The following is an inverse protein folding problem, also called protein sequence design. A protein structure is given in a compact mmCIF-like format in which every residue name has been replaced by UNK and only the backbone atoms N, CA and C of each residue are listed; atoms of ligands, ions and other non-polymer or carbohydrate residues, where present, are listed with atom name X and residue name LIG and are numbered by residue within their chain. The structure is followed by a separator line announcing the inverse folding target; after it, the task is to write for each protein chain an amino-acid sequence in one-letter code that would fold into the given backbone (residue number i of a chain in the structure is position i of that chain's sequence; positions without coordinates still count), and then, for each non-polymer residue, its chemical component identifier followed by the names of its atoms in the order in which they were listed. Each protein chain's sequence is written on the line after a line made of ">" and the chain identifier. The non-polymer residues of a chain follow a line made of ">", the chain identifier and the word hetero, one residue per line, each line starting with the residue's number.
data_IF_988066801617
#
_entry.id   IF_988066801617
#
_cell.length_a   1.000
_cell.length_b   1.000
_cell.length_c   1.000
_cell.angle_alpha   90.00
_cell.angle_beta   90.00
_cell.angle_gamma   90.00
#
_symmetry.space_group_name_H-M   'P 1'
#
loop_
_entity.id
_entity.type
_entity.pdbx_description
1 polymer ?
#
# COMPACT_ATOMS: atom_id res chain seq x y z
N UNK A 1 -17.22 -10.18 6.12
CA UNK A 1 -16.00 -10.35 7.27
C UNK A 1 -15.87 -11.50 8.15
N UNK A 2 -16.74 -12.03 8.54
CA UNK A 2 -16.38 -13.53 9.71
C UNK A 2 -16.17 -14.60 8.65
N UNK A 3 -16.75 -14.84 7.73
CA UNK A 3 -16.49 -15.93 6.41
C UNK A 3 -14.69 -15.51 6.79
N UNK A 4 -14.50 -14.72 5.70
CA UNK A 4 -12.85 -14.57 5.64
C UNK A 4 -11.74 -14.86 6.85
N UNK A 5 -12.24 -13.81 7.65
CA UNK A 5 -11.40 -14.26 9.67
C UNK A 5 -11.65 -15.86 9.76
N UNK A 6 -12.80 -16.38 9.50
CA UNK A 6 -12.72 -18.18 9.33
C UNK A 6 -11.83 -18.54 8.78
N UNK A 7 -11.80 -18.62 7.06
CA UNK A 7 -10.72 -19.13 6.99
C UNK A 7 -9.51 -18.71 6.78
N UNK A 8 -9.27 -17.47 7.58
CA UNK A 8 -7.48 -17.47 7.64
C UNK A 8 -7.78 -17.79 8.90
N UNK A 9 -8.31 -18.48 9.75
CA UNK A 9 -7.92 -18.92 11.15
C UNK A 9 -8.22 -20.96 10.68
N UNK A 10 -8.76 -20.94 9.67
CA UNK A 10 -8.77 -22.58 9.42
C UNK A 10 -7.29 -22.54 8.88
N UNK A 11 -6.88 -21.95 7.59
CA UNK A 11 -5.27 -21.83 7.14
C UNK A 11 -4.03 -21.54 8.26
N UNK A 12 -4.64 -21.11 9.50
CA UNK A 12 -3.59 -21.09 10.84
C UNK A 12 -2.59 -22.21 10.76
N UNK A 13 -1.58 -21.27 11.03
CA UNK A 13 0.08 -22.63 11.78
C UNK A 13 -0.73 -22.89 12.85
N UNK A 14 -0.72 -21.96 13.58
CA UNK A 14 -0.75 -22.76 15.12
C UNK A 14 -2.06 -21.22 15.88
N UNK A 15 -3.12 -22.05 15.43
CA UNK A 15 -4.46 -21.17 16.10
C UNK A 15 -4.81 -20.48 17.30
N UNK A 16 -3.79 -21.26 18.52
CA UNK A 16 -3.38 -21.10 19.36
C UNK A 16 -2.28 -19.71 19.89
N UNK A 17 -1.53 -19.54 19.28
CA UNK A 17 -0.47 -18.58 19.15
C UNK A 17 -1.29 -17.31 18.91
N UNK A 18 -2.59 -17.01 17.96
CA UNK A 18 -2.90 -15.60 17.31
C UNK A 18 -2.81 -15.13 18.76
N UNK A 19 -2.56 -13.76 18.02
CA UNK A 19 -2.66 -12.73 19.30
C UNK A 19 -3.56 -11.86 19.21
N UNK A 20 -4.63 -12.11 19.95
CA UNK A 20 -6.06 -10.79 19.67
C UNK A 20 -5.73 -9.42 19.87
N UNK A 21 -4.83 -9.37 20.78
CA UNK A 21 -4.53 -7.64 20.67
C UNK A 21 -4.27 -6.99 19.01
N UNK A 22 -3.11 -8.23 18.25
CA UNK A 22 -2.60 -7.66 17.18
C UNK A 22 -4.03 -7.56 15.59
N UNK A 23 -4.53 -8.92 16.10
CA UNK A 23 -5.48 -9.35 15.08
C UNK A 23 -6.33 -8.23 15.51
N UNK A 24 -7.07 -8.15 16.22
CA UNK A 24 -8.54 -7.40 16.33
C UNK A 24 -7.86 -5.83 16.08
N UNK A 25 -7.01 -5.27 16.84
CA UNK A 25 -6.35 -4.14 16.57
C UNK A 25 -5.91 -3.76 14.87
N UNK A 26 -6.23 -4.92 14.23
CA UNK A 26 -5.64 -4.86 12.88
C UNK A 26 -7.04 -4.30 12.13
N UNK A 27 -8.18 -5.23 12.63
CA UNK A 27 -9.47 -5.38 12.29
C UNK A 27 -10.14 -4.20 12.29
N UNK A 28 -9.42 -3.49 14.04
CA UNK A 28 -10.22 -2.14 14.24
C UNK A 28 -9.83 -0.79 13.66
N UNK A 29 -8.35 -1.27 12.96
CA UNK A 29 -7.50 0.22 12.60
C UNK A 29 -8.09 -0.19 10.94
N UNK A 30 -8.30 -1.16 10.16
CA UNK A 30 -8.76 -1.16 8.89
C UNK A 30 -10.11 -0.71 9.18
N UNK A 31 -11.00 -1.33 9.84
CA UNK A 31 -12.33 -1.15 9.81
C UNK A 31 -12.92 0.62 10.25
N UNK A 32 -12.50 1.16 11.11
CA UNK A 32 -12.36 2.64 11.38
C UNK A 32 -11.59 3.19 10.49
N UNK A 33 -10.97 3.05 10.04
CA UNK A 33 -10.60 3.63 8.76
C UNK A 33 -10.89 3.90 7.44
N UNK A 34 -11.65 2.81 6.73
CA UNK A 34 -12.82 2.31 6.05
C UNK A 34 -14.04 2.93 6.38
N UNK A 35 -14.22 2.97 7.67
CA UNK A 35 -15.63 4.26 7.86
C UNK A 35 -15.19 5.50 8.25
N UNK A 36 -14.08 6.00 8.52
CA UNK A 36 -13.81 7.35 8.42
C UNK A 36 -14.01 8.09 7.53
N UNK A 37 -13.10 7.27 6.38
CA UNK A 37 -13.30 7.98 4.68
C UNK A 37 -14.02 7.84 4.12
N UNK A 38 -14.79 6.83 4.45
CA UNK A 38 -16.36 6.30 3.42
C UNK A 38 -17.61 6.63 4.50
N UNK A 39 -17.37 7.27 5.99
CA UNK A 39 -19.37 7.16 5.81
C UNK A 39 -18.77 8.71 6.33
N UNK A 40 -18.08 9.25 7.26
CA UNK A 40 -17.76 10.57 8.21
C UNK A 40 -17.60 11.40 7.29
N UNK A 41 -18.61 12.54 7.13
CA UNK A 41 -18.19 13.95 6.12
C UNK A 41 -16.85 14.48 6.04
N UNK A 42 -16.35 15.01 7.23
CA UNK A 42 -14.97 15.04 7.08
C UNK A 42 -13.64 14.22 6.75
N UNK A 43 -14.06 12.73 6.95
CA UNK A 43 -13.11 12.08 6.77
C UNK A 43 -13.70 11.83 4.91
N UNK A 44 -14.52 11.88 4.49
CA UNK A 44 -14.82 12.11 3.12
C UNK A 44 -14.52 13.18 2.50
N UNK A 45 -14.13 14.21 3.09
CA UNK A 45 -14.09 15.42 2.77
C UNK A 45 -11.54 15.68 2.30
N UNK A 46 -11.49 15.05 3.60
CA UNK A 46 -10.15 14.71 3.79
C UNK A 46 -9.59 13.23 2.34
N UNK A 47 -10.19 12.94 2.75
CA UNK A 47 -9.81 11.17 1.66
C UNK A 47 -10.28 12.24 -0.07
N UNK A 48 -11.45 12.92 -0.35
CA UNK A 48 -11.22 13.63 -1.53
C UNK A 48 -9.83 14.87 -1.66
N UNK A 49 -10.00 15.60 -0.83
CA UNK A 49 -8.73 16.50 -1.00
C UNK A 49 -7.04 15.95 -1.24
N UNK A 50 -6.97 14.52 -0.10
CA UNK A 50 -5.70 13.38 -0.95
C UNK A 50 -5.74 13.10 -2.02
N UNK A 51 -7.27 12.74 -2.81
CA UNK A 51 -7.47 12.41 -3.99
C UNK A 51 -7.10 13.27 -5.07
N UNK A 52 -7.51 14.54 -5.10
CA UNK A 52 -7.35 15.70 -5.81
C UNK A 52 -6.41 16.23 -6.29
N UNK A 53 -5.36 15.92 -4.64
CA UNK A 53 -3.88 16.05 -4.70
C UNK A 53 -3.29 14.77 -5.60
N UNK A 54 -3.71 13.73 -5.36
CA UNK A 54 -3.05 12.78 -6.59
C UNK A 54 -3.44 12.77 -8.13
N UNK A 55 -4.50 13.40 -8.22
CA UNK A 55 -4.68 13.85 -9.76
C UNK A 55 -4.17 14.84 -10.12
N UNK A 56 -3.90 16.16 -9.12
CA UNK A 56 -2.80 16.91 -9.78
C UNK A 56 -1.60 16.39 -10.29
N UNK A 57 -1.01 15.39 -9.69
CA UNK A 57 0.38 14.99 -9.97
C UNK A 57 0.12 14.31 -11.20
N UNK A 58 -1.19 13.02 -11.13
CA UNK A 58 -1.33 12.72 -12.59
C UNK A 58 -1.27 13.50 -14.01
N UNK A 59 -1.81 14.58 -13.36
CA UNK A 59 -2.19 15.66 -14.59
C UNK A 59 -0.63 15.99 -14.86
N UNK A 60 0.21 17.24 -14.37
CA UNK A 60 1.70 16.95 -13.97
C UNK A 60 2.41 16.34 -15.36
N UNK A 61 2.19 14.58 -14.64
CA UNK A 61 2.97 13.99 -15.67
C UNK A 61 2.36 13.58 -17.14
N UNK A 62 1.04 13.83 -17.24
CA UNK A 62 0.27 13.67 -18.63
C UNK A 62 0.84 15.00 -19.81
N UNK A 63 1.16 16.03 -18.61
CA UNK A 63 2.02 17.15 -19.27
C UNK A 63 3.64 16.67 -20.27
N UNK A 64 4.38 15.71 -19.49
CA UNK A 64 5.45 15.57 -20.18
C UNK A 64 5.25 14.14 -20.91
N UNK A 65 3.92 13.46 -20.84
CA UNK A 65 3.45 12.74 -21.86
C UNK A 65 3.07 13.34 -23.01
N UNK A 66 2.35 14.18 -23.19
CA UNK A 66 1.94 15.31 -24.32
C UNK A 66 3.18 15.58 -25.01
N UNK A 67 4.09 16.33 -24.26
CA UNK A 67 5.74 16.52 -24.70
C UNK A 67 6.34 15.41 -26.03
N UNK A 68 6.01 14.16 -25.27
CA UNK A 68 6.94 13.06 -25.80
C UNK A 68 5.92 11.99 -26.86
N UNK A 69 5.05 12.19 -26.83
CA UNK A 69 3.85 11.89 -27.58
C UNK A 69 2.99 12.40 -28.79
N UNK A 70 2.99 13.48 -28.60
CA UNK A 70 2.11 14.75 -29.09
C UNK A 70 0.70 14.12 -29.12
N UNK A 71 0.42 14.16 -30.86
CA UNK A 71 -0.99 14.11 -31.00
C UNK A 71 -1.50 12.28 -30.71
N UNK A 72 -0.29 11.11 -30.67
CA UNK A 72 -1.09 9.74 -30.33
C UNK A 72 -1.22 9.48 -28.84
N UNK A 73 -1.11 10.66 -28.56
CA UNK A 73 -2.15 10.85 -27.06
C UNK A 73 -3.68 11.46 -26.67
N UNK A 74 -4.07 12.42 -27.63
CA UNK A 74 -4.66 12.96 -28.09
C UNK A 74 -6.14 12.07 -28.92
N UNK A 75 -7.49 11.95 -28.32
CA UNK A 75 -8.12 11.37 -28.69
C UNK A 75 -8.92 12.29 -30.24
N UNK A 76 -8.09 13.40 -30.34
CA UNK A 76 -8.50 14.06 -31.52
C UNK A 76 -8.32 13.38 -32.94
N UNK A 77 -7.41 12.05 -32.91
CA UNK A 77 -7.66 12.01 -34.18
C UNK A 77 -8.19 10.53 -34.44
N UNK A 78 -9.02 11.46 -35.90
CA UNK A 78 -10.00 10.64 -36.09
C UNK A 78 -9.24 9.02 -36.30
N UNK A 79 -9.90 7.69 -35.33
CA UNK A 79 -9.52 6.62 -35.65
C UNK A 79 -8.33 5.94 -34.84
N UNK A 80 -8.04 6.67 -34.01
CA UNK A 80 -6.56 6.33 -32.53
C UNK A 80 -7.74 6.72 -31.13
N UNK A 81 -8.06 5.45 -31.02
CA UNK A 81 -8.73 5.30 -29.43
C UNK A 81 -7.49 6.15 -28.49
N UNK A 82 -7.96 5.60 -27.15
CA UNK A 82 -7.24 4.86 -25.70
C UNK A 82 -6.21 4.49 -26.37
N UNK A 83 -4.64 4.88 -26.39
CA UNK A 83 -3.95 3.74 -26.39
C UNK A 83 -3.14 3.56 -25.19
N UNK A 84 -3.72 2.46 -24.72
CA UNK A 84 -2.95 2.31 -23.03
C UNK A 84 -1.44 2.35 -23.10
N UNK A 85 -0.26 1.78 -24.10
CA UNK A 85 0.92 1.91 -24.18
C UNK A 85 1.24 3.46 -24.01
N UNK A 86 0.54 4.64 -24.54
CA UNK A 86 1.29 6.21 -24.68
C UNK A 86 0.46 6.88 -23.13
N UNK A 87 -0.49 6.11 -22.72
CA UNK A 87 -1.56 7.11 -21.65
C UNK A 87 -0.92 6.42 -20.51
N UNK A 88 -1.18 5.09 -19.83
CA UNK A 88 -0.60 4.31 -19.14
C UNK A 88 1.04 4.07 -18.19
N UNK A 89 1.95 3.53 -19.12
CA UNK A 89 3.02 3.01 -18.96
C UNK A 89 3.81 4.63 -18.73
N UNK A 90 3.63 5.78 -19.40
CA UNK A 90 4.24 6.90 -19.12
C UNK A 90 4.10 7.40 -17.85
N UNK A 91 2.73 7.51 -17.10
CA UNK A 91 2.38 7.66 -15.53
C UNK A 91 2.86 7.05 -14.84
N UNK A 92 3.53 5.11 -15.17
CA UNK A 92 4.60 4.77 -14.21
C UNK A 92 5.63 5.19 -13.95
N UNK A 93 6.66 5.65 -14.78
CA UNK A 93 7.41 6.15 -15.38
C UNK A 93 7.61 7.35 -14.48
N UNK A 94 6.63 8.19 -14.67
CA UNK A 94 6.44 9.51 -14.08
C UNK A 94 6.69 9.32 -12.33
N UNK A 95 5.91 8.59 -12.25
CA UNK A 95 5.51 8.23 -10.43
C UNK A 95 6.85 7.92 -9.97
N UNK A 96 7.54 6.85 -10.85
CA UNK A 96 8.77 6.20 -10.38
C UNK A 96 9.28 6.76 -9.42
N UNK A 97 9.89 8.16 -10.59
CA UNK A 97 10.70 8.90 -10.81
C UNK A 97 10.74 9.99 -9.53
N UNK A 98 9.07 10.31 -9.50
CA UNK A 98 8.90 11.46 -8.23
C UNK A 98 9.25 10.26 -6.77
N UNK A 99 8.42 9.33 -6.67
CA UNK A 99 8.55 8.64 -5.58
C UNK A 99 10.34 8.24 -5.07
N UNK A 100 11.01 8.17 -6.53
CA UNK A 100 12.26 7.92 -5.75
C UNK A 100 13.25 9.59 -5.32
N UNK A 101 12.85 10.28 -6.06
CA UNK A 101 12.79 11.96 -5.57
C UNK A 101 12.31 12.14 -4.44
N UNK A 102 11.14 12.12 -3.71
CA UNK A 102 10.93 11.52 -2.13
C UNK A 102 11.52 11.19 -1.43
N UNK A 103 12.25 9.79 -1.86
CA UNK A 103 12.93 9.30 -0.85
C UNK A 103 14.20 9.96 -0.86
N UNK A 104 14.49 10.39 -1.91
CA UNK A 104 16.33 11.05 -1.90
C UNK A 104 15.78 12.66 -1.20
N UNK A 105 15.03 12.82 -0.73
CA UNK A 105 14.60 14.26 -0.35
C UNK A 105 13.96 13.77 1.49
N UNK A 106 14.18 12.47 1.79
CA UNK A 106 13.48 12.09 3.08
C UNK A 106 12.41 12.14 3.39
N UNK A 107 10.87 12.81 2.59
CA UNK A 107 9.88 12.91 2.71
C UNK A 107 9.12 11.36 3.12
N UNK A 108 9.29 10.48 2.19
CA UNK A 108 8.59 9.17 2.46
C UNK A 108 9.38 8.71 3.72
N UNK A 109 10.83 8.81 4.08
CA UNK A 109 10.58 8.37 5.57
C UNK A 109 10.12 9.01 7.03
N UNK A 110 9.70 10.12 6.36
CA UNK A 110 9.63 10.55 7.48
C UNK A 110 8.45 10.21 8.09
N UNK A 111 7.07 10.06 7.09
CA UNK A 111 6.02 9.61 6.39
C UNK A 111 5.63 7.86 6.94
N UNK A 112 6.15 7.08 6.84
CA UNK A 112 6.60 5.82 6.73
C UNK A 112 6.85 5.79 8.27
N UNK A 113 7.72 6.36 8.81
CA UNK A 113 7.89 6.32 9.98
C UNK A 113 7.02 6.35 11.34
N UNK A 114 6.15 7.43 10.62
CA UNK A 114 4.93 8.01 11.64
C UNK A 114 3.89 6.91 11.28
N UNK A 115 3.51 6.40 10.26
CA UNK A 115 2.27 5.29 10.06
C UNK A 115 2.94 3.82 10.48
N UNK A 116 4.04 3.73 10.48
CA UNK A 116 5.16 2.36 10.47
C UNK A 116 4.86 2.51 12.28
N UNK A 117 5.46 3.25 13.05
CA UNK A 117 5.47 3.74 14.62
C UNK A 117 4.04 3.41 15.05
N UNK A 118 2.80 4.36 14.33
CA UNK A 118 1.54 4.28 14.66
C UNK A 118 0.47 2.80 14.90
N UNK A 119 1.17 2.30 13.61
CA UNK A 119 0.64 0.52 13.46
C UNK A 119 1.26 -0.59 14.31
N UNK A 120 2.74 0.08 14.73
CA UNK A 120 3.42 -0.87 15.75
C UNK A 120 3.17 -0.77 16.92
N UNK A 121 2.90 0.78 17.81
CA UNK A 121 2.27 0.35 19.09
C UNK A 121 1.17 0.29 19.09
N UNK A 122 -0.15 0.41 18.26
CA UNK A 122 -1.25 -0.14 18.13
C UNK A 122 -1.54 -1.43 18.22
N UNK A 123 -0.79 -2.35 17.17
CA UNK A 123 -0.76 -3.48 16.90
C UNK A 123 0.27 -4.81 18.04
N UNK A 124 1.15 -3.88 18.48
CA UNK A 124 2.33 -4.45 19.26
C UNK A 124 3.12 -5.40 18.00
N UNK A 125 2.79 -5.03 16.83
CA UNK A 125 4.18 -6.18 15.87
C UNK A 125 5.74 -5.37 15.91
N UNK A 126 6.37 -6.14 14.99
CA UNK A 126 7.52 -5.34 15.33
C UNK A 126 8.05 -4.51 14.36
N UNK A 127 8.62 -3.41 14.19
CA UNK A 127 9.10 -2.33 14.04
C UNK A 127 9.33 -2.36 12.34
N UNK A 128 10.41 -3.87 12.08
CA UNK A 128 10.18 -4.04 10.38
C UNK A 128 9.03 -4.21 9.84
N UNK A 129 8.36 -5.07 10.25
CA UNK A 129 7.03 -5.74 9.77
C UNK A 129 5.74 -3.94 9.74
N UNK A 130 6.38 -3.66 10.44
CA UNK A 130 5.08 -2.18 10.57
C UNK A 130 5.60 -1.05 9.70
N UNK A 131 7.14 -1.22 9.48
CA UNK A 131 7.49 0.30 9.08
C UNK A 131 7.41 -0.21 7.26
N UNK A 132 7.28 -1.39 6.71
CA UNK A 132 7.46 -2.30 5.41
C UNK A 132 5.63 -2.07 5.31
N UNK A 133 4.73 -2.39 6.06
CA UNK A 133 3.29 -2.21 5.81
C UNK A 133 3.01 -1.47 5.76
N UNK A 134 3.65 -0.08 6.37
CA UNK A 134 3.16 1.41 5.47
C UNK A 134 4.18 2.07 4.39
N UNK A 135 5.47 1.81 3.60
CA UNK A 135 5.44 1.76 3.16
C UNK A 135 5.03 1.30 1.77
N UNK A 136 4.51 0.06 1.64
CA UNK A 136 3.27 -0.78 0.86
C UNK A 136 2.35 0.17 0.75
N UNK A 137 1.97 1.21 1.43
CA UNK A 137 0.80 2.42 0.99
C UNK A 137 1.00 2.91 -0.51
N UNK A 138 2.43 3.25 -0.22
CA UNK A 138 2.82 3.91 -1.67
C UNK A 138 3.98 3.38 -2.61
N UNK A 139 4.57 2.34 -1.85
CA UNK A 139 5.72 2.23 -2.82
C UNK A 139 4.83 0.36 -3.19
N UNK A 140 5.47 -0.46 -4.68
CA UNK A 140 5.76 -1.97 -4.22
C UNK A 140 5.80 -2.67 -3.61
N UNK A 141 5.84 -4.07 -3.55
CA UNK A 141 6.40 -4.84 -3.12
C UNK A 141 8.05 -5.35 -3.07
N UNK A 142 8.35 -4.94 -4.28
CA UNK A 142 9.95 -4.86 -4.10
C UNK A 142 10.82 -4.07 -3.65
N UNK A 143 10.27 -2.56 -3.20
CA UNK A 143 10.49 -1.18 -3.27
C UNK A 143 10.07 -1.63 -1.07
N UNK A 144 8.82 -1.33 -1.18
CA UNK A 144 8.51 -1.56 0.54
C UNK A 144 9.42 -1.99 1.49
N UNK A 145 10.10 -3.41 0.98
CA UNK A 145 11.21 -4.10 1.99
C UNK A 145 12.72 -3.62 2.13
N UNK A 146 13.28 -2.81 1.04
CA UNK A 146 14.00 -1.86 1.09
C UNK A 146 14.60 -0.90 2.15
N UNK A 147 13.34 -0.34 2.85
CA UNK A 147 13.07 0.43 4.18
C UNK A 147 13.54 -0.08 5.29
N UNK A 148 13.61 -1.96 5.24
CA UNK A 148 13.90 -2.28 6.21
C UNK A 148 15.25 -3.46 6.25
N UNK A 149 15.63 -3.13 4.68
CA UNK A 149 16.90 -4.11 3.91
C UNK A 149 17.35 -4.79 5.12
N UNK A 150 18.22 -3.75 6.16
CA UNK A 150 19.59 -4.52 7.17
C UNK A 150 18.78 -5.79 8.24
N UNK A 151 16.92 -5.54 8.12
CA UNK A 151 16.63 -6.39 9.25
C UNK A 151 15.83 -7.47 8.45
N UNK A 152 15.57 -7.21 6.67
CA UNK A 152 15.07 -8.59 6.46
C UNK A 152 15.95 -10.32 6.47
N UNK A 153 17.16 -10.42 6.38
CA UNK A 153 17.75 -11.88 7.04
C UNK A 153 17.79 -12.44 8.04
N UNK A 154 17.62 -11.52 9.18
CA UNK A 154 17.64 -11.60 10.51
C UNK A 154 15.96 -11.87 11.06
N UNK A 155 14.77 -11.41 10.15
CA UNK A 155 13.74 -11.59 10.64
C UNK A 155 12.90 -13.24 10.51
N UNK A 156 12.15 -13.42 11.63
CA UNK A 156 11.93 -14.74 12.01
C UNK A 156 10.39 -14.78 10.42
N UNK A 157 10.15 -15.96 10.21
CA UNK A 157 8.98 -16.84 9.76
C UNK A 157 7.72 -15.52 9.40
N UNK A 158 7.62 -15.39 10.71
CA UNK A 158 5.99 -14.31 11.18
C UNK A 158 6.43 -13.18 10.29
N UNK A 159 7.62 -12.30 10.53
CA UNK A 159 8.18 -10.97 10.25
C UNK A 159 7.68 -11.52 8.51
N UNK A 160 9.10 -12.08 8.35
CA UNK A 160 9.05 -12.53 6.55
C UNK A 160 7.61 -12.25 5.74
N UNK A 161 6.38 -13.19 6.39
CA UNK A 161 5.64 -13.65 5.95
C UNK A 161 4.75 -12.13 6.32
N UNK A 162 4.49 -11.79 6.77
CA UNK A 162 4.25 -9.95 7.09
C UNK A 162 4.26 -8.91 5.79
N UNK A 163 5.71 -9.05 5.74
CA UNK A 163 6.28 -7.97 4.70
C UNK A 163 5.91 -8.67 3.33
N UNK A 164 5.80 -9.82 2.72
CA UNK A 164 5.17 -10.62 1.71
C UNK A 164 3.35 -9.81 1.82
N UNK A 165 2.90 -10.21 2.79
CA UNK A 165 1.33 -10.21 2.60
C UNK A 165 1.23 -8.62 2.85
N UNK A 166 1.85 -7.92 3.17
CA UNK A 166 1.73 -6.25 2.95
C UNK A 166 2.17 -5.88 1.99
N UNK A 167 2.71 -6.47 0.74
CA UNK A 167 3.12 -6.30 -0.77
C UNK A 167 1.93 -6.84 -1.65
N UNK A 168 1.70 -8.07 -1.11
CA UNK A 168 0.13 -8.55 -2.01
C UNK A 168 -0.76 -7.92 -1.76
N UNK A 169 -1.54 -7.21 -0.84
CA UNK A 169 -2.23 -6.43 -0.01
C UNK A 169 -2.23 -5.48 -0.35
N UNK A 170 -1.39 -4.80 -1.17
CA UNK A 170 -1.66 -3.27 -1.51
C UNK A 170 -1.08 -3.02 -3.19
N UNK A 171 -1.00 -2.15 -3.71
CA UNK A 171 -0.75 -1.14 -5.16
C UNK A 171 0.52 -0.58 -4.70
N UNK A 172 1.49 -0.29 -5.92
CA UNK A 172 2.24 0.85 -5.92
C UNK A 172 1.39 2.24 -6.71
N UNK A 173 1.85 3.00 -6.10
CA UNK A 173 1.25 4.01 -6.33
C UNK A 173 1.42 4.29 -7.78
N UNK A 174 2.81 3.99 -8.56
CA UNK A 174 2.76 4.35 -10.05
C UNK A 174 1.53 3.35 -10.67
N UNK A 175 1.44 2.03 -10.59
CA UNK A 175 0.22 1.05 -10.86
C UNK A 175 -1.45 1.92 -10.30
N UNK A 176 -1.33 2.67 -9.80
CA UNK A 176 -2.55 3.04 -8.68
C UNK A 176 -2.86 4.62 -10.16
N UNK A 177 -1.46 4.95 -10.07
CA UNK A 177 -2.09 6.17 -11.14
C UNK A 177 -2.49 5.78 -12.98
N UNK A 178 -1.72 4.75 -13.07
CA UNK A 178 -2.10 3.32 -13.83
C UNK A 178 -3.69 3.23 -14.10
N UNK A 179 -3.93 3.02 -12.85
CA UNK A 179 -5.55 2.69 -12.74
C UNK A 179 -6.61 3.35 -12.83
N UNK A 180 -5.92 4.61 -12.24
CA UNK A 180 -6.68 5.82 -12.05
C UNK A 180 -6.50 6.66 -13.89
N UNK A 181 -6.15 6.46 -14.76
CA UNK A 181 -6.15 6.71 -16.47
C UNK A 181 -6.55 6.04 -16.74
N UNK A 182 -6.96 4.75 -16.36
CA UNK A 182 -7.97 3.67 -16.54
C UNK A 182 -9.44 4.49 -16.50
N UNK A 183 -10.03 5.33 -15.75
CA UNK A 183 -11.17 5.86 -15.17
C UNK A 183 -11.77 4.79 -13.60
N UNK A 184 -10.75 4.47 -12.89
CA UNK A 184 -10.77 3.93 -11.82
C UNK A 184 -11.06 4.85 -10.71
N UNK A 185 -11.70 5.46 -9.81
CA UNK A 185 -12.35 6.45 -8.88
C UNK A 185 -10.87 6.21 -7.70
N UNK A 186 -9.99 7.54 -8.11
CA UNK A 186 -8.91 8.00 -7.36
C UNK A 186 -9.42 7.70 -5.58
N UNK A 187 -10.48 7.89 -5.16
CA UNK A 187 -10.98 8.16 -4.09
C UNK A 187 -10.83 6.57 -3.15
N UNK A 188 -11.08 5.48 -4.00
CA UNK A 188 -11.30 4.23 -4.01
C UNK A 188 -10.15 3.57 -3.88
N UNK A 189 -9.11 3.86 -4.79
CA UNK A 189 -7.93 3.18 -4.76
C UNK A 189 -6.77 4.13 -3.54
N UNK A 190 -6.74 4.77 -3.11
CA UNK A 190 -6.47 5.88 -2.27
C UNK A 190 -6.99 5.33 -0.84
N UNK A 191 -8.03 5.26 -0.58
CA UNK A 191 -8.82 4.48 0.62
C UNK A 191 -8.36 2.65 0.56
N UNK A 192 -8.24 2.22 -0.15
CA UNK A 192 -7.73 0.84 -0.70
C UNK A 192 -5.93 0.64 0.12
N UNK A 193 -5.16 1.50 -0.47
CA UNK A 193 -3.83 1.69 -0.12
C UNK A 193 -3.53 1.42 1.44
N UNK A 194 -4.32 2.65 1.63
CA UNK A 194 -4.17 2.99 3.16
C UNK A 194 -4.84 1.65 3.99
N UNK A 195 -6.05 1.17 3.56
CA UNK A 195 -6.34 0.03 4.58
C UNK A 195 -5.57 -1.25 4.08
N UNK A 196 -4.88 -1.63 3.44
CA UNK A 196 -3.83 -2.55 2.89
C UNK A 196 -2.92 -2.41 3.87
N UNK A 197 -2.60 -1.75 4.78
CA UNK A 197 -1.25 -2.06 5.39
C UNK A 197 -1.98 -2.60 6.93
N UNK A 198 -3.18 -2.27 7.49
CA UNK A 198 -3.56 -3.04 8.84
C UNK A 198 -4.12 -4.32 8.26
N UNK A 199 -4.70 -4.64 6.75
CA UNK A 199 -5.30 -5.65 6.24
C UNK A 199 -4.43 -6.73 6.14
N UNK A 200 -3.04 -6.23 5.70
CA UNK A 200 -1.91 -7.17 5.27
C UNK A 200 -1.42 -7.94 6.34
N UNK A 201 -1.25 -7.10 7.47
CA UNK A 201 -1.14 -7.43 9.18
C UNK A 201 -1.71 -7.97 9.34
N UNK A 202 -3.47 -7.87 9.36
CA UNK A 202 -4.28 -9.11 10.02
C UNK A 202 -4.06 -10.25 9.67
N UNK A 203 -4.32 -10.59 8.28
CA UNK A 203 -4.38 -11.69 8.13
C UNK A 203 -2.78 -12.37 7.66
N UNK A 204 -1.68 -11.55 7.55
CA UNK A 204 -0.50 -12.26 8.20
C UNK A 204 -0.33 -13.05 9.38
N UNK A 205 -0.79 -11.97 10.67
CA UNK A 205 -0.86 -12.75 11.68
C UNK A 205 -1.97 -13.46 12.15
N UNK A 206 -2.80 -13.96 11.51
CA UNK A 206 -3.64 -15.09 11.85
C UNK A 206 -2.83 -15.85 11.38
N UNK A 207 -2.40 -15.91 10.19
CA UNK A 207 -2.03 -17.34 8.96
C UNK A 207 -0.97 -17.65 9.80
N UNK A 208 0.22 -16.91 9.47
CA UNK A 208 1.32 -17.63 10.29
C UNK A 208 1.96 -16.93 11.23
N UNK A 209 1.98 -17.57 12.42
CA UNK A 209 2.54 -17.61 13.99
C UNK A 209 4.33 -17.85 14.17
N UNK A 210 5.10 -18.43 13.05
CA UNK A 210 6.20 -18.68 13.92
C UNK A 210 6.90 -17.81 13.86
N UNK A 211 7.44 -17.54 15.47
CA UNK A 211 8.17 -17.16 15.86
C UNK A 211 9.81 -18.04 15.40
N UNK A 212 10.86 -17.71 14.72
CA UNK A 212 11.82 -18.83 14.71
C UNK A 212 11.94 -18.71 16.52
N UNK A 213 12.04 -20.23 16.94
CA UNK A 213 12.79 -20.61 17.87
C UNK A 213 14.35 -20.33 16.83
N UNK A 214 15.32 -19.76 18.47
CA UNK A 214 16.98 -19.54 17.67
C UNK A 214 17.46 -20.54 16.55
N UNK A 215 17.87 -20.17 15.85
CA UNK A 215 19.36 -20.50 15.49
C UNK A 215 19.87 -21.76 16.26
N UNK A 216 19.42 -22.98 16.24
CA UNK A 216 20.45 -24.19 15.97
C UNK A 216 21.54 -24.00 15.04
N UNK A 217 22.80 -24.12 15.37
CA UNK A 217 23.59 -24.28 14.65
C UNK A 217 24.39 -22.70 14.13
#
# INVERSE_FOLDING_TARGET
>A
MAVLILIAVLLSDNRKAINFRTVGGAFAIQFALGAFVLYVPWGKDLLKSVSDGVSSVINYGADGTGFLFGNLVNFSVDGLGFIFAFQVLPTLIFFSALISVLYYLGVMQWVIRILGGGLQKALGTSRAESMSAAANIFVGQTEAPLVVRPFVPKMTQSELFAVMCGGLASIAGGVLAGYASMGVPIEYLVAASFMAAPGGLLFAKIINLKLMSQSSN
#
